data_IF_924419634443
#
_entry.id   IF_924419634443
#
_cell.length_a   1.000
_cell.length_b   1.000
_cell.length_c   1.000
_cell.angle_alpha   90.00
_cell.angle_beta   90.00
_cell.angle_gamma   90.00
#
_symmetry.space_group_name_H-M   'P 1'
#
loop_
_entity.id
_entity.type
_entity.pdbx_description
1 polymer ?
#
# COMPACT_ATOMS: atom_id res chain seq x y z
N UNK A 1 17.41 3.87 -6.39
CA UNK A 1 16.90 4.74 -6.03
C UNK A 1 15.42 3.67 -4.82
N UNK A 2 15.14 3.75 -3.67
CA UNK A 2 14.68 3.03 -2.65
C UNK A 2 12.86 2.63 -3.37
N UNK A 3 12.30 1.44 -3.74
CA UNK A 3 11.20 1.16 -4.43
C UNK A 3 10.03 1.81 -3.45
N UNK A 4 8.60 1.75 -3.65
CA UNK A 4 7.76 1.43 -2.68
C UNK A 4 7.95 0.33 -1.92
N UNK A 5 8.57 -0.61 -2.05
CA UNK A 5 8.16 -2.36 -1.52
C UNK A 5 8.99 -1.67 -0.27
N UNK A 6 10.11 -1.09 -0.49
CA UNK A 6 11.42 -1.20 0.31
C UNK A 6 11.07 0.15 1.44
N UNK A 7 10.35 0.75 1.05
CA UNK A 7 9.60 1.93 1.83
C UNK A 7 9.01 0.96 3.12
N UNK A 8 7.70 0.45 2.38
CA UNK A 8 6.89 -0.26 3.31
C UNK A 8 7.48 -1.10 4.14
N UNK A 9 8.23 -1.83 3.75
CA UNK A 9 9.00 -2.23 4.75
C UNK A 9 10.26 -2.05 5.44
N UNK A 10 10.31 -1.12 5.49
CA UNK A 10 10.82 -0.56 6.69
C UNK A 10 10.27 0.13 7.40
N UNK A 11 8.94 0.38 7.61
CA UNK A 11 8.24 0.71 8.28
C UNK A 11 6.98 0.47 8.86
N UNK A 12 6.90 -1.19 8.43
CA UNK A 12 5.98 -2.58 8.64
C UNK A 12 7.16 -3.17 10.23
N UNK A 13 8.92 -3.01 9.39
CA UNK A 13 9.49 -3.47 10.91
C UNK A 13 9.68 -2.58 11.58
N UNK A 14 9.71 -1.07 11.60
CA UNK A 14 9.93 -0.35 12.25
C UNK A 14 8.11 -0.07 13.31
N UNK A 15 7.60 -0.34 12.80
CA UNK A 15 5.91 -0.84 13.81
C UNK A 15 6.17 -1.88 14.65
N UNK A 16 6.71 -2.89 13.77
CA UNK A 16 7.14 -4.35 14.51
C UNK A 16 7.97 -4.20 15.53
N UNK A 17 8.81 -3.16 15.75
CA UNK A 17 9.87 -3.30 16.61
C UNK A 17 9.54 -2.38 17.84
N UNK A 18 8.75 -1.59 17.46
CA UNK A 18 7.43 -0.93 18.22
C UNK A 18 6.36 -1.67 19.22
N UNK A 19 6.39 -2.99 18.74
CA UNK A 19 4.98 -4.02 19.40
C UNK A 19 3.95 -3.82 18.85
N UNK A 20 3.64 -3.36 17.39
CA UNK A 20 2.60 -3.09 16.26
C UNK A 20 1.72 -2.71 17.46
N UNK A 21 1.73 -0.69 18.10
CA UNK A 21 0.77 0.15 17.91
C UNK A 21 -0.21 0.14 17.72
N UNK A 22 -1.26 0.08 17.93
CA UNK A 22 -2.92 0.22 17.26
C UNK A 22 -3.76 0.56 18.74
N UNK A 23 -4.58 1.22 17.83
CA UNK A 23 -5.79 1.84 18.82
C UNK A 23 -6.79 0.68 19.06
N UNK A 24 -6.64 -0.26 18.63
CA UNK A 24 -7.28 -1.60 18.60
C UNK A 24 -6.33 -2.68 19.30
N UNK A 25 -6.53 -2.90 20.42
CA UNK A 25 -5.54 -4.24 21.25
C UNK A 25 -5.41 -5.41 20.68
N UNK A 26 -6.71 -5.72 20.36
CA UNK A 26 -6.75 -7.19 20.05
C UNK A 26 -5.95 -7.81 18.77
N UNK A 27 -5.33 -6.84 17.88
CA UNK A 27 -5.26 -7.02 16.40
C UNK A 27 -4.00 -7.55 17.25
N UNK A 28 -3.15 -6.37 17.47
CA UNK A 28 -1.47 -6.50 18.58
C UNK A 28 -1.16 -7.95 18.87
N UNK A 29 -2.24 -7.83 20.14
CA UNK A 29 -2.33 -9.54 20.97
C UNK A 29 -2.10 -10.51 19.80
N UNK A 30 -3.04 -10.58 18.71
CA UNK A 30 -2.91 -11.43 17.54
C UNK A 30 -1.57 -11.60 17.40
N UNK A 31 -1.16 -10.46 16.45
CA UNK A 31 0.63 -10.19 15.80
C UNK A 31 1.23 -10.70 16.69
N UNK A 32 1.47 -10.22 18.11
CA UNK A 32 2.40 -10.94 18.52
C UNK A 32 2.62 -12.38 19.38
N UNK A 33 1.60 -12.95 19.50
CA UNK A 33 1.15 -14.29 19.35
C UNK A 33 1.40 -15.42 18.17
N UNK A 34 2.35 -15.10 16.94
CA UNK A 34 2.59 -15.93 16.10
C UNK A 34 4.37 -16.79 16.88
N UNK A 35 3.96 -17.03 18.07
CA UNK A 35 4.98 -17.66 19.00
C UNK A 35 4.88 -19.00 18.50
N UNK A 36 4.48 -19.70 17.80
CA UNK A 36 4.70 -20.88 17.27
C UNK A 36 5.08 -21.18 16.02
N UNK A 37 5.43 -20.11 15.29
CA UNK A 37 5.77 -19.78 14.27
C UNK A 37 5.22 -20.57 12.85
N UNK A 38 3.81 -20.57 13.58
CA UNK A 38 2.40 -21.34 12.92
C UNK A 38 2.46 -20.49 11.31
N UNK A 39 2.47 -19.33 11.06
CA UNK A 39 2.97 -18.53 9.84
C UNK A 39 4.50 -18.45 9.83
N UNK A 40 4.89 -19.05 8.91
CA UNK A 40 6.26 -19.05 7.99
C UNK A 40 6.64 -17.25 8.07
N UNK A 41 7.79 -17.15 8.47
CA UNK A 41 9.02 -15.53 8.60
C UNK A 41 7.33 -14.75 7.39
N UNK A 42 7.71 -15.53 6.08
CA UNK A 42 7.31 -14.43 4.57
C UNK A 42 6.05 -14.62 4.92
N UNK A 43 5.08 -15.34 5.38
CA UNK A 43 3.42 -15.41 4.95
C UNK A 43 3.07 -14.08 6.53
N UNK A 44 3.66 -14.27 7.47
CA UNK A 44 3.69 -13.10 8.74
C UNK A 44 4.19 -11.95 8.45
N UNK A 45 5.00 -11.58 7.79
CA UNK A 45 5.74 -10.92 6.79
C UNK A 45 4.62 -9.78 6.06
N UNK A 46 3.87 -10.58 5.37
CA UNK A 46 3.21 -10.46 4.63
C UNK A 46 1.65 -10.35 4.84
N UNK A 47 1.32 -10.60 6.37
CA UNK A 47 0.13 -10.71 7.59
C UNK A 47 0.34 -9.09 8.11
N UNK A 48 1.59 -8.58 8.71
CA UNK A 48 1.73 -7.50 9.05
C UNK A 48 1.79 -6.68 8.12
N UNK A 49 1.92 -6.34 6.98
CA UNK A 49 2.60 -5.49 5.70
C UNK A 49 0.66 -5.31 5.24
N UNK A 50 0.19 -6.36 5.49
CA UNK A 50 -2.06 -6.25 5.40
C UNK A 50 -1.92 -5.19 6.66
N UNK A 51 -1.89 -5.58 7.85
CA UNK A 51 -2.14 -4.69 8.91
C UNK A 51 -1.86 -3.27 8.85
N UNK A 52 -0.75 -3.48 8.68
CA UNK A 52 0.05 -1.74 8.95
C UNK A 52 -0.46 -1.19 7.63
N UNK A 53 -1.25 -1.49 6.75
CA UNK A 53 -1.55 -1.01 5.53
C UNK A 53 -3.01 -0.42 5.71
N UNK A 54 -3.70 -1.25 6.97
CA UNK A 54 -4.85 -1.45 7.15
C UNK A 54 -5.50 -0.42 8.37
N UNK A 55 -4.42 -0.69 9.33
CA UNK A 55 -4.96 0.23 10.26
C UNK A 55 -3.64 1.84 10.73
N UNK A 56 -2.74 1.81 10.11
CA UNK A 56 -1.74 2.69 10.12
C UNK A 56 -2.00 3.64 8.82
N UNK A 57 -2.06 3.15 7.46
CA UNK A 57 -2.31 3.96 6.56
C UNK A 57 -3.53 4.08 6.26
N UNK A 58 -4.56 3.40 6.80
CA UNK A 58 -6.10 3.69 6.72
C UNK A 58 -6.37 3.58 5.11
N UNK A 59 -5.69 2.22 4.94
CA UNK A 59 -6.31 1.75 3.77
C UNK A 59 -6.03 2.69 2.15
N UNK A 60 -5.16 3.01 1.90
CA UNK A 60 -5.13 3.50 0.56
C UNK A 60 -5.23 3.38 -0.40
N UNK A 61 -5.43 4.00 -1.47
CA UNK A 61 -4.81 3.38 -3.10
C UNK A 61 -3.45 3.42 -2.89
N UNK A 62 -3.02 2.52 -3.97
CA UNK A 62 -2.10 2.46 -4.32
C UNK A 62 -1.00 3.56 -4.45
N UNK A 63 -1.46 4.60 -5.42
CA UNK A 63 -1.34 5.64 -6.03
C UNK A 63 -1.39 6.58 -4.81
N UNK A 64 -1.82 7.15 -3.80
CA UNK A 64 -1.78 8.01 -2.17
C UNK A 64 -0.23 7.00 -2.01
N UNK A 65 -0.09 6.05 -1.94
CA UNK A 65 1.07 5.58 -0.97
C UNK A 65 2.70 5.82 -1.98
N UNK A 66 2.37 6.16 -3.46
CA UNK A 66 3.00 7.17 -3.96
C UNK A 66 3.81 8.32 -3.82
N UNK A 67 2.56 9.13 -3.78
CA UNK A 67 2.14 10.24 -3.35
C UNK A 67 2.92 10.90 -1.98
N UNK A 68 2.77 9.69 -0.59
CA UNK A 68 3.25 10.14 0.33
C UNK A 68 4.74 9.44 0.09
N UNK A 69 5.00 8.76 -0.10
CA UNK A 69 6.51 8.29 -0.09
C UNK A 69 7.39 8.74 -1.44
N UNK A 70 7.08 9.67 -2.31
CA UNK A 70 7.88 10.13 -3.09
C UNK A 70 7.15 11.25 -3.89
N UNK A 71 7.71 12.25 -3.30
CA UNK A 71 6.66 14.04 -3.53
C UNK A 71 8.09 14.30 -4.31
N UNK A 72 7.17 15.16 -5.44
CA UNK A 72 7.98 15.85 -6.63
C UNK A 72 8.48 15.51 -6.88
N UNK A 73 10.00 15.41 -7.88
CA UNK A 73 10.51 15.05 -8.69
C UNK A 73 10.30 13.67 -8.50
N UNK A 74 10.70 12.72 -7.34
CA UNK A 74 10.57 11.40 -7.03
C UNK A 74 9.67 10.87 -7.19
N UNK A 75 8.18 11.26 -7.90
CA UNK A 75 6.97 10.64 -8.12
C UNK A 75 7.20 10.15 -9.41
N UNK A 76 8.10 11.14 -10.00
CA UNK A 76 7.43 11.01 -11.65
C UNK A 76 9.02 10.08 -12.04
N UNK A 77 9.76 9.91 -11.42
CA UNK A 77 10.95 8.79 -11.38
C UNK A 77 10.72 7.76 -10.52
N UNK A 78 9.54 7.37 -9.82
CA UNK A 78 9.07 6.04 -9.53
C UNK A 78 8.03 5.57 -10.85
N UNK A 79 7.50 6.80 -11.43
CA UNK A 79 6.25 5.76 -12.54
C UNK A 79 7.22 5.91 -13.83
N UNK A 80 8.56 5.90 -13.63
CA UNK A 80 9.32 6.15 -14.70
C UNK A 80 9.11 6.96 -15.88
N UNK A 81 8.43 8.35 -15.56
CA UNK A 81 8.81 9.51 -16.25
C UNK A 81 9.32 10.22 -16.41
N UNK A 82 10.75 10.08 -16.14
CA UNK A 82 11.62 11.29 -15.94
C UNK A 82 12.23 11.70 -17.01
N UNK A 83 12.08 11.35 -18.08
CA UNK A 83 11.58 12.22 -19.51
C UNK A 83 10.81 13.92 -19.48
N UNK A 84 9.52 13.58 -18.27
CA UNK A 84 8.88 14.70 -18.62
C UNK A 84 9.51 15.82 -17.89
N UNK A 85 10.34 15.49 -17.10
CA UNK A 85 10.80 16.52 -16.07
C UNK A 85 12.68 16.93 -15.83
N UNK A 86 13.14 15.77 -16.59
CA UNK A 86 14.44 15.65 -16.71
C UNK A 86 15.26 17.19 -17.37
N UNK A 87 14.39 18.52 -17.79
CA UNK A 87 14.54 19.65 -18.65
C UNK A 87 14.40 20.44 -17.51
N UNK A 88 13.13 19.91 -16.60
CA UNK A 88 12.94 21.08 -15.67
C UNK A 88 13.49 21.81 -13.68
N UNK A 89 13.73 22.41 -13.67
CA UNK A 89 14.13 23.36 -12.26
C UNK A 89 12.89 22.13 -11.25
N UNK A 90 13.59 22.43 -9.97
CA UNK A 90 12.66 21.54 -9.61
C UNK A 90 11.65 22.91 -8.59
N UNK A 91 11.67 23.99 -8.69
CA UNK A 91 10.55 25.00 -8.16
C UNK A 91 9.71 25.17 -9.28
N UNK A 92 9.59 24.36 -10.39
CA UNK A 92 8.85 24.06 -10.99
C UNK A 92 8.12 22.94 -11.08
N UNK A 93 8.21 21.92 -10.31
CA UNK A 93 7.45 20.59 -10.20
C UNK A 93 6.45 21.47 -8.62
N UNK A 94 5.83 22.12 -8.95
CA UNK A 94 5.14 22.60 -7.88
C UNK A 94 3.91 20.79 -7.91
N UNK A 95 2.82 21.40 -6.67
CA UNK A 95 1.58 20.04 -6.55
C UNK A 95 0.55 20.18 -7.44
N UNK A 96 0.83 21.67 -8.18
CA UNK A 96 0.17 22.16 -8.89
C UNK A 96 0.10 21.55 -10.56
N UNK A 97 1.68 21.45 -10.95
CA UNK A 97 2.29 20.91 -12.15
C UNK A 97 2.18 19.80 -11.64
N UNK A 98 1.99 18.68 -10.65
CA UNK A 98 2.12 17.50 -10.42
C UNK A 98 0.63 16.98 -10.79
N UNK A 99 -0.71 17.76 -9.80
CA UNK A 99 -1.81 17.25 -10.48
C UNK A 99 -2.33 17.50 -11.77
N UNK A 100 -2.12 18.55 -12.77
CA UNK A 100 -1.84 18.66 -14.25
C UNK A 100 -1.61 17.55 -15.00
N UNK A 101 -0.67 16.72 -14.87
CA UNK A 101 0.42 15.77 -15.55
C UNK A 101 -0.66 14.62 -14.72
N UNK A 102 -1.31 13.95 -13.79
CA UNK A 102 -1.93 12.97 -13.38
C UNK A 102 -3.29 13.75 -14.22
N UNK A 103 -4.00 14.38 -14.07
CA UNK A 103 -5.26 14.89 -14.71
C UNK A 103 -4.94 14.49 -16.38
N UNK A 104 -3.76 14.69 -16.76
CA UNK A 104 -3.83 14.35 -18.00
C UNK A 104 -3.37 12.85 -18.29
N UNK A 105 -2.77 12.30 -17.52
CA UNK A 105 -2.98 10.58 -17.63
C UNK A 105 -4.69 10.30 -17.49
N UNK A 106 -5.04 10.87 -16.70
CA UNK A 106 -6.29 9.82 -16.47
C UNK A 106 -7.52 10.48 -17.77
N UNK A 107 -6.95 11.67 -18.72
CA UNK A 107 -8.50 12.18 -19.47
C UNK A 107 -7.68 12.03 -21.29
N UNK A 108 -6.36 11.68 -20.96
CA UNK A 108 -5.54 12.00 -22.64
C UNK A 108 -5.50 10.86 -23.32
N UNK A 109 -6.07 10.56 -23.90
CA UNK A 109 -5.18 8.94 -24.35
C UNK A 109 -4.01 8.83 -25.16
N UNK A 110 -3.98 10.07 -26.06
CA UNK A 110 -3.21 10.58 -26.84
C UNK A 110 -1.65 10.83 -26.28
N UNK A 111 -1.93 11.42 -25.39
CA UNK A 111 -0.50 11.54 -23.68
C UNK A 111 -0.09 9.79 -23.19
N UNK A 112 -1.44 9.56 -23.09
CA UNK A 112 -1.07 8.15 -22.35
C UNK A 112 -0.56 6.92 -23.50
N UNK A 113 -1.18 6.91 -24.22
CA UNK A 113 -0.10 6.09 -25.99
C UNK A 113 0.79 6.90 -25.92
N UNK A 114 1.34 7.90 -26.29
CA UNK A 114 2.67 8.38 -26.80
C UNK A 114 3.82 7.93 -25.53
N UNK A 115 3.29 8.31 -24.27
CA UNK A 115 4.37 7.83 -23.30
C UNK A 115 4.00 6.14 -22.56
N UNK A 116 3.73 5.58 -23.05
CA UNK A 116 3.12 3.87 -22.80
C UNK A 116 2.42 3.97 -21.46
N UNK A 117 1.40 4.51 -20.99
CA UNK A 117 0.59 4.75 -18.98
C UNK A 117 -0.09 3.99 -19.63
N UNK A 118 -0.28 3.35 -19.97
CA UNK A 118 -2.07 2.39 -20.07
C UNK A 118 -2.03 1.38 -18.26
N UNK A 119 -1.07 1.20 -18.11
CA UNK A 119 -0.85 0.70 -16.56
C UNK A 119 -1.39 1.27 -15.50
N UNK A 120 -0.06 2.23 -15.67
CA UNK A 120 -0.34 3.64 -14.71
C UNK A 120 -2.08 4.47 -14.49
N UNK A 121 -2.25 4.43 -15.60
CA UNK A 121 -3.69 4.97 -15.54
C UNK A 121 -4.61 4.13 -15.36
N UNK A 122 -4.92 3.04 -15.78
CA UNK A 122 -5.53 2.05 -14.74
C UNK A 122 -5.39 1.68 -13.07
N UNK A 123 -4.23 1.91 -12.75
CA UNK A 123 -3.86 2.09 -11.24
C UNK A 123 -4.60 3.26 -10.88
N UNK A 124 -4.22 4.35 -11.75
CA UNK A 124 -4.74 5.66 -10.91
C UNK A 124 -6.17 5.84 -11.15
N UNK A 125 -7.20 4.90 -11.78
CA UNK A 125 -8.68 5.16 -12.08
C UNK A 125 -9.17 3.73 -10.84
N UNK A 126 -8.48 3.29 -10.07
CA UNK A 126 -9.29 2.12 -9.66
C UNK A 126 -9.66 2.75 -8.85
N UNK A 127 -10.94 2.70 -8.31
CA UNK A 127 -11.78 2.99 -6.68
C UNK A 127 -11.71 2.22 -5.66
N UNK A 128 -10.78 1.53 -6.06
CA UNK A 128 -10.57 0.51 -4.73
C UNK A 128 -9.33 0.41 -4.23
N UNK A 129 -8.87 0.22 -3.11
CA UNK A 129 -7.29 -0.42 -3.12
C UNK A 129 -6.99 -1.96 -3.58
N UNK A 130 -6.10 -1.73 -3.60
CA UNK A 130 -5.73 -2.94 -4.76
C UNK A 130 -4.22 -3.52 -4.17
N UNK A 131 -4.14 -4.05 -3.46
CA UNK A 131 -2.84 -4.87 -3.28
C UNK A 131 -2.25 -6.28 -3.44
N UNK A 132 -1.34 -6.49 -4.28
CA UNK A 132 -0.84 -8.03 -4.47
C UNK A 132 0.44 -8.36 -3.52
N UNK A 133 -0.62 -8.86 -2.64
CA UNK A 133 1.04 -9.86 -1.63
C UNK A 133 1.55 -11.25 -1.70
N UNK A 134 2.42 -10.93 -3.43
CA UNK A 134 3.15 -11.63 -3.63
C UNK A 134 4.09 -13.30 -2.87
N UNK A 135 3.36 -13.88 -2.32
CA UNK A 135 4.48 -14.90 -1.90
C UNK A 135 4.83 -16.09 -3.27
N UNK A 136 6.15 -17.00 -3.21
CA UNK A 136 6.64 -17.40 -4.41
C UNK A 136 5.76 -18.98 -4.41
N UNK A 137 5.41 -19.55 -5.33
CA UNK A 137 4.08 -21.17 -5.36
C UNK A 137 5.00 -21.97 -3.84
N UNK A 138 4.11 -22.56 -3.63
CA UNK A 138 4.25 -23.44 -2.71
C UNK A 138 4.56 -22.82 -1.55
N UNK A 139 4.62 -21.81 -1.12
CA UNK A 139 5.09 -20.70 0.32
C UNK A 139 3.56 -20.32 1.31
N UNK A 140 2.57 -21.07 0.47
CA UNK A 140 0.94 -21.12 1.28
C UNK A 140 0.41 -19.98 1.51
N UNK A 141 0.32 -19.51 0.30
CA UNK A 141 -0.65 -18.47 -0.02
C UNK A 141 -2.16 -18.41 0.49
N UNK A 142 -2.73 -19.96 0.85
CA UNK A 142 -3.90 -20.08 1.16
C UNK A 142 -3.96 -20.01 2.62
N UNK A 143 -3.40 -20.43 3.50
CA UNK A 143 -3.11 -20.01 4.68
C UNK A 143 -2.40 -18.22 5.57
N UNK A 144 -2.01 -17.75 4.33
CA UNK A 144 -2.26 -16.53 4.43
C UNK A 144 -3.20 -15.81 4.51
N UNK A 145 -3.79 -15.62 3.25
CA UNK A 145 -5.55 -15.58 2.75
C UNK A 145 -6.65 -15.88 4.02
N UNK A 146 -6.16 -16.92 4.52
CA UNK A 146 -6.99 -17.83 5.43
C UNK A 146 -7.06 -17.24 6.89
N UNK A 147 -5.64 -16.58 7.08
CA UNK A 147 -5.18 -15.70 8.63
C UNK A 147 -5.57 -14.18 8.40
N UNK A 148 -5.38 -13.88 7.48
CA UNK A 148 -6.19 -12.37 7.08
C UNK A 148 -7.68 -12.39 7.36
N UNK A 149 -8.55 -13.36 6.40
CA UNK A 149 -9.73 -13.69 6.90
C UNK A 149 -10.21 -13.60 8.29
N UNK A 150 -9.83 -14.70 8.90
CA UNK A 150 -9.70 -14.89 10.28
C UNK A 150 -9.55 -13.44 10.95
N UNK A 151 -8.26 -13.13 11.09
CA UNK A 151 -8.55 -11.73 11.90
C UNK A 151 -8.73 -10.78 11.43
N UNK A 152 -9.26 -10.60 10.33
CA UNK A 152 -10.53 -9.60 9.92
C UNK A 152 -11.91 -9.56 10.47
N UNK A 153 -12.58 -11.01 10.32
CA UNK A 153 -13.31 -11.58 11.34
C UNK A 153 -13.20 -11.38 13.16
N UNK A 154 -12.26 -11.52 13.64
CA UNK A 154 -12.24 -11.29 14.63
C UNK A 154 -12.11 -10.19 15.29
N UNK A 155 -11.30 -9.68 14.25
CA UNK A 155 -11.48 -7.60 14.40
C UNK A 155 -13.14 -6.95 14.33
N UNK A 156 -13.68 -7.29 13.55
CA UNK A 156 -15.28 -7.13 13.20
C UNK A 156 -16.26 -7.72 14.45
N UNK A 157 -15.63 -8.65 15.02
CA UNK A 157 -16.80 -9.09 16.28
C UNK A 157 -16.35 -8.85 17.57
N UNK A 158 -15.07 -8.40 17.39
CA UNK A 158 -14.58 -7.74 19.17
C UNK A 158 -15.02 -5.71 18.72
N UNK A 159 -14.92 -5.01 17.44
CA UNK A 159 -14.96 -4.04 17.43
C UNK A 159 -16.03 -3.47 16.29
N UNK A 160 -17.59 -3.29 17.24
CA UNK A 160 -18.60 -3.17 16.12
C UNK A 160 -19.47 -1.94 16.01
N UNK A 161 -18.25 -1.42 15.52
CA UNK A 161 -18.22 0.36 15.12
C UNK A 161 -19.06 0.40 14.15
N UNK A 162 -19.81 1.70 14.13
CA UNK A 162 -21.15 1.58 12.77
C UNK A 162 -20.46 2.41 11.69
N UNK A 163 -19.17 2.81 11.91
CA UNK A 163 -18.31 3.25 10.46
C UNK A 163 -16.73 2.63 10.66
N UNK A 164 -17.24 1.49 11.43
CA UNK A 164 -15.98 0.81 11.44
C UNK A 164 -14.73 0.63 10.47
N UNK A 165 -13.94 0.12 10.40
CA UNK A 165 -12.47 -0.06 9.15
C UNK A 165 -12.70 -1.72 9.06
N UNK A 166 -13.22 -2.09 9.73
CA UNK A 166 -13.02 -3.72 9.35
C UNK A 166 -14.70 -4.35 8.83
N UNK A 167 -14.11 -5.48 7.93
CA UNK A 167 -15.46 -6.37 7.14
C UNK A 167 -17.44 -6.02 8.29
N UNK A 168 -17.56 -5.84 7.96
CA UNK A 168 -19.37 -5.80 8.30
C UNK A 168 -20.02 -6.88 8.12
N UNK A 169 -20.58 -7.52 8.89
CA UNK A 169 -21.13 -9.07 8.94
C UNK A 169 -22.64 -8.48 7.98
#
# INVERSE_FOLDING_TARGET
>A
MTNLYQKLKLDVTNWRQQGHPSSYSAITTILQHNQSNFLRKAQFEALETYWYLRLVKNTPNIFDLYQDYFPGKTLFEAFGLKHLIENLPEDLITPEFTQGILKKIETDDAFVKQNKLEALRETLTLSYPSYILALAMGAGKTILIASIIATEFAMALEYQEEDGIFIKN
#
